data_IF_254099453303
#
_entry.id   IF_254099453303
#
_cell.length_a   1.000
_cell.length_b   1.000
_cell.length_c   1.000
_cell.angle_alpha   90.00
_cell.angle_beta   90.00
_cell.angle_gamma   90.00
#
_symmetry.space_group_name_H-M   'P 1'
#
loop_
_entity.id
_entity.type
_entity.pdbx_description
1 polymer ?
#
# COMPACT_ATOMS: atom_id res chain seq x y z
N UNK A 1 -23.65 -17.56 15.88
CA UNK A 1 -23.89 -16.27 15.49
C UNK A 1 -23.26 -16.50 14.50
N UNK A 2 -22.87 -15.93 13.15
CA UNK A 2 -22.25 -16.22 11.89
C UNK A 2 -21.68 -14.86 11.50
N UNK A 3 -19.98 -15.15 12.01
CA UNK A 3 -19.76 -14.14 11.68
C UNK A 3 -19.37 -13.86 10.32
N UNK A 4 -19.83 -12.59 9.72
CA UNK A 4 -20.20 -12.75 8.28
C UNK A 4 -18.51 -12.32 7.65
N UNK A 5 -17.78 -13.17 7.52
CA UNK A 5 -16.56 -13.18 6.91
C UNK A 5 -16.69 -11.83 5.67
N UNK A 6 -16.54 -10.43 5.62
CA UNK A 6 -16.50 -9.62 4.57
C UNK A 6 -15.89 -9.86 3.89
N UNK A 7 -16.39 -10.43 2.59
CA UNK A 7 -15.42 -11.27 1.58
C UNK A 7 -15.47 -10.13 0.44
N UNK A 8 -14.46 -9.53 0.95
CA UNK A 8 -14.05 -8.56 -0.15
C UNK A 8 -13.69 -9.04 -1.52
N UNK A 9 -14.22 -8.77 -2.29
CA UNK A 9 -14.03 -8.91 -3.64
C UNK A 9 -12.41 -9.09 -4.13
N UNK A 10 -11.46 -9.58 -4.53
CA UNK A 10 -10.26 -8.85 -4.70
C UNK A 10 -9.78 -8.15 -6.11
N UNK A 11 -11.28 -8.65 -7.38
CA UNK A 11 -11.51 -7.45 -8.54
C UNK A 11 -11.87 -6.33 -7.82
N UNK A 12 -12.58 -5.81 -6.41
CA UNK A 12 -12.84 -4.70 -6.08
C UNK A 12 -11.89 -4.32 -5.57
N UNK A 13 -10.67 -4.53 -4.62
CA UNK A 13 -9.72 -4.31 -4.00
C UNK A 13 -8.92 -3.61 -5.18
N UNK A 14 -8.62 -4.62 -6.29
CA UNK A 14 -7.74 -4.27 -7.62
C UNK A 14 -8.32 -3.01 -7.82
N UNK A 15 -9.51 -2.77 -8.18
CA UNK A 15 -10.07 -1.63 -8.83
C UNK A 15 -9.66 -0.16 -8.59
N UNK A 16 -9.00 -0.04 -7.55
CA UNK A 16 -8.45 1.45 -6.32
C UNK A 16 -7.09 1.82 -7.20
N UNK A 17 -6.56 0.74 -7.99
CA UNK A 17 -5.08 0.25 -9.13
C UNK A 17 -5.49 0.85 -10.20
N UNK A 18 -6.67 1.06 -10.45
CA UNK A 18 -6.67 1.44 -11.90
C UNK A 18 -5.81 2.83 -12.68
N UNK A 19 -5.17 2.65 -14.06
CA UNK A 19 -4.18 3.21 -14.21
C UNK A 19 -3.21 3.13 -13.54
N UNK A 20 -2.65 2.37 -12.55
CA UNK A 20 -1.12 2.05 -12.17
C UNK A 20 -0.31 1.59 -12.99
N UNK A 21 1.23 1.85 -12.93
CA UNK A 21 1.90 0.54 -13.95
C UNK A 21 1.95 -0.58 -13.53
N UNK A 22 2.75 -1.28 -14.31
CA UNK A 22 2.60 -2.71 -13.99
C UNK A 22 3.74 -2.88 -13.23
N UNK A 23 3.55 -3.80 -12.02
CA UNK A 23 4.39 -4.65 -11.15
C UNK A 23 5.32 -4.16 -11.15
N UNK A 24 6.54 -4.53 -12.61
CA UNK A 24 7.79 -5.13 -12.32
C UNK A 24 8.25 -3.28 -12.43
N UNK A 25 7.50 -2.28 -13.28
CA UNK A 25 7.69 -1.48 -13.50
C UNK A 25 7.76 -0.30 -12.19
N UNK A 26 6.51 -0.81 -11.23
CA UNK A 26 6.91 -0.05 -10.20
C UNK A 26 8.27 -0.37 -9.16
N UNK A 27 8.65 -1.84 -9.33
CA UNK A 27 9.60 -2.52 -8.58
C UNK A 27 11.00 -1.76 -8.84
N UNK A 28 11.36 -1.69 -10.38
CA UNK A 28 12.18 -0.61 -10.43
C UNK A 28 12.08 1.11 -10.32
N UNK A 29 11.01 0.98 -10.46
CA UNK A 29 11.14 2.42 -9.71
C UNK A 29 11.82 2.78 -8.14
N UNK A 30 10.94 2.08 -7.95
CA UNK A 30 11.24 2.02 -6.10
C UNK A 30 13.22 2.10 -5.48
N UNK A 31 13.33 0.85 -6.76
CA UNK A 31 15.20 0.35 -6.63
C UNK A 31 15.65 1.36 -7.04
N UNK A 32 14.80 2.42 -7.87
CA UNK A 32 15.65 3.38 -8.50
C UNK A 32 15.78 4.80 -7.51
N UNK A 33 14.91 5.00 -7.19
CA UNK A 33 14.40 5.75 -5.60
C UNK A 33 15.27 5.36 -4.67
N UNK A 34 15.30 4.92 -4.12
CA UNK A 34 16.01 4.31 -3.37
C UNK A 34 17.81 4.37 -3.62
N UNK A 35 17.91 4.16 -4.75
CA UNK A 35 19.71 3.96 -4.78
C UNK A 35 20.19 5.70 -5.45
N UNK A 36 18.72 7.05 -5.58
CA UNK A 36 18.97 7.95 -5.39
C UNK A 36 19.09 8.84 -4.09
N UNK A 37 18.31 8.34 -3.35
CA UNK A 37 18.40 8.80 -2.03
C UNK A 37 19.53 8.57 -1.28
N UNK A 38 20.27 7.24 -1.35
CA UNK A 38 21.07 6.88 -1.14
C UNK A 38 22.31 7.46 -1.35
N UNK A 39 22.17 7.69 -2.72
CA UNK A 39 23.63 8.56 -3.18
C UNK A 39 23.73 9.72 -2.87
N UNK A 40 22.27 11.11 -2.14
CA UNK A 40 22.51 11.96 -2.05
C UNK A 40 22.42 12.34 -0.38
N UNK A 41 22.18 11.26 0.34
CA UNK A 41 22.01 11.56 1.77
C UNK A 41 20.33 11.84 1.92
N UNK A 42 19.87 12.08 1.21
CA UNK A 42 18.08 12.42 1.54
C UNK A 42 17.42 10.92 1.91
N UNK A 43 16.55 11.87 2.97
CA UNK A 43 15.06 10.49 2.81
C UNK A 43 14.10 10.57 2.14
N UNK A 44 13.53 9.50 2.22
CA UNK A 44 12.76 9.43 0.86
C UNK A 44 11.42 9.90 1.38
N UNK A 45 11.06 10.48 0.11
CA UNK A 45 9.29 11.90 0.63
C UNK A 45 8.14 10.67 0.55
N UNK A 46 7.00 11.29 0.48
CA UNK A 46 6.29 10.49 0.76
C UNK A 46 5.84 9.97 -0.43
N UNK A 47 5.74 9.71 -1.62
CA UNK A 47 5.44 9.43 -3.42
C UNK A 47 5.96 8.20 -3.06
N UNK A 48 7.11 8.08 -2.57
CA UNK A 48 7.89 7.16 -2.38
C UNK A 48 7.23 6.06 -1.86
N UNK A 49 7.07 6.30 -0.31
CA UNK A 49 6.16 5.14 0.75
C UNK A 49 4.85 4.92 0.40
N UNK A 50 4.27 5.85 -0.38
CA UNK A 50 3.14 5.55 -1.12
C UNK A 50 2.87 4.64 -2.17
N UNK A 51 4.16 4.39 -3.09
CA UNK A 51 4.01 3.82 -4.17
C UNK A 51 4.31 2.44 -3.75
N UNK A 52 5.85 2.57 -2.54
CA UNK A 52 6.13 1.44 -2.22
C UNK A 52 4.90 0.49 -1.73
N UNK A 53 4.29 1.03 -0.82
CA UNK A 53 3.08 0.34 0.13
C UNK A 53 1.82 -0.06 -1.49
N UNK A 54 1.54 1.12 -2.19
CA UNK A 54 0.96 0.42 -3.48
C UNK A 54 1.01 -1.19 -4.22
N UNK A 55 2.81 -1.11 -4.61
CA UNK A 55 2.86 -1.96 -4.83
C UNK A 55 2.53 -3.51 -4.37
N UNK A 56 3.27 -3.35 -3.18
CA UNK A 56 3.01 -4.22 -2.18
C UNK A 56 1.56 -4.89 -1.67
N UNK A 57 0.54 -3.69 -1.52
CA UNK A 57 -0.48 -4.40 -1.75
C UNK A 57 -1.44 -4.91 -2.91
N UNK A 58 -0.69 -4.36 -3.79
CA UNK A 58 -1.44 -5.19 -5.06
C UNK A 58 -0.62 -6.27 -5.24
N UNK A 59 0.31 -6.76 -5.17
CA UNK A 59 1.14 -8.31 -5.03
C UNK A 59 0.13 -8.84 -3.85
N UNK A 60 -0.38 -8.31 -2.49
CA UNK A 60 -1.14 -9.52 -2.21
C UNK A 60 -2.16 -9.66 -2.40
N UNK A 61 -3.08 -8.96 -3.22
CA UNK A 61 -4.19 -9.26 -3.47
C UNK A 61 -4.17 -10.00 -4.94
N UNK A 62 -3.16 -9.62 -5.69
CA UNK A 62 -2.96 -11.20 -6.62
C UNK A 62 -2.96 -12.45 -6.03
N UNK A 63 -1.64 -12.31 -5.36
CA UNK A 63 -1.60 -13.59 -4.15
C UNK A 63 -2.85 -14.17 -3.65
N UNK A 64 -3.71 -13.31 -3.20
CA UNK A 64 -4.67 -13.66 -1.88
C UNK A 64 -5.96 -14.43 -3.39
N UNK A 65 -5.77 -13.75 -4.40
CA UNK A 65 -7.07 -14.51 -5.47
C UNK A 65 -6.19 -15.63 -6.09
N UNK A 66 -5.02 -15.62 -6.57
CA UNK A 66 -4.28 -16.80 -6.84
C UNK A 66 -4.37 -18.09 -5.87
N UNK A 67 -3.51 -18.07 -4.40
CA UNK A 67 -3.27 -19.04 -3.97
C UNK A 67 -4.37 -19.22 -2.80
N UNK A 68 -4.38 -20.47 -1.90
CA UNK A 68 -4.39 -20.84 -0.73
C UNK A 68 -4.41 -19.78 0.39
N UNK A 69 -5.25 -19.26 1.43
CA UNK A 69 -4.71 -18.26 2.82
C UNK A 69 -3.09 -18.84 3.12
N UNK A 70 -3.25 -19.31 3.52
CA UNK A 70 -1.57 -20.07 4.06
C UNK A 70 -0.39 -19.28 3.08
N UNK A 71 -0.40 -19.46 1.48
CA UNK A 71 0.85 -19.39 1.02
C UNK A 71 0.69 -17.93 0.25
N UNK A 72 -0.61 -17.26 0.59
CA UNK A 72 -0.49 -15.69 0.53
C UNK A 72 -0.25 -15.20 1.41
N UNK A 73 -0.07 -15.46 2.95
CA UNK A 73 -0.06 -15.01 4.22
C UNK A 73 0.69 -14.20 3.98
N UNK A 74 2.21 -14.39 3.75
CA UNK A 74 3.46 -13.77 3.44
C UNK A 74 3.34 -12.64 2.90
N UNK A 75 2.29 -12.41 1.69
CA UNK A 75 2.20 -11.33 0.94
C UNK A 75 1.67 -10.66 1.43
N UNK A 76 0.25 -10.69 2.11
CA UNK A 76 -0.53 -10.27 3.24
C UNK A 76 -0.02 -9.29 4.22
N UNK A 77 0.84 -9.96 5.27
CA UNK A 77 1.68 -9.18 6.21
C UNK A 77 2.77 -8.07 5.85
N UNK A 78 2.91 -8.49 4.36
CA UNK A 78 4.09 -7.34 4.34
C UNK A 78 3.33 -6.37 4.02
N UNK A 79 3.07 -6.60 2.82
CA UNK A 79 1.37 -5.44 2.41
C UNK A 79 0.78 -4.61 3.52
N UNK A 80 0.22 -5.20 4.66
CA UNK A 80 0.21 -4.40 5.78
C UNK A 80 1.36 -3.80 6.87
N UNK A 81 2.60 -4.28 6.51
CA UNK A 81 3.83 -3.58 7.18
C UNK A 81 4.46 -2.55 6.67
N UNK A 82 3.86 -2.20 5.25
CA UNK A 82 4.40 -1.58 4.46
C UNK A 82 3.03 0.21 4.17
N UNK A 83 2.63 -0.77 4.64
CA UNK A 83 0.71 -0.07 5.24
C UNK A 83 0.56 0.86 6.34
N UNK A 84 1.62 0.58 7.26
CA UNK A 84 1.63 0.73 8.94
C UNK A 84 2.91 1.86 8.56
N UNK A 85 3.93 1.23 7.03
CA UNK A 85 5.12 2.40 7.57
C UNK A 85 4.63 3.68 6.63
N UNK A 86 3.70 3.52 5.40
CA UNK A 86 3.18 5.07 5.18
C UNK A 86 2.59 5.76 5.86
N UNK A 87 1.70 4.67 6.86
CA UNK A 87 0.79 5.60 7.95
C UNK A 87 1.46 6.40 8.79
N UNK A 88 2.69 5.73 9.50
CA UNK A 88 3.64 6.22 10.09
C UNK A 88 4.77 7.63 10.15
N UNK A 89 4.72 7.56 8.55
CA UNK A 89 4.96 9.07 7.57
C UNK A 89 4.60 9.71 7.91
N UNK A 90 3.01 9.51 7.31
CA UNK A 90 1.81 10.60 7.02
C UNK A 90 2.00 11.29 8.46
N UNK A 91 1.93 10.22 9.57
CA UNK A 91 1.55 11.42 11.03
C UNK A 91 2.85 11.88 11.58
N UNK A 92 4.02 10.87 11.24
CA UNK A 92 5.13 12.47 11.28
C UNK A 92 5.20 13.66 10.32
N UNK A 93 4.85 13.33 9.10
CA UNK A 93 5.26 14.46 8.50
C UNK A 93 4.16 15.48 8.03
N UNK A 94 2.65 14.98 8.05
CA UNK A 94 1.87 15.85 7.60
C UNK A 94 0.51 16.21 8.61
N UNK A 95 0.87 15.83 10.07
CA UNK A 95 -0.04 15.60 11.32
C UNK A 95 -0.93 15.06 11.13
N UNK A 96 -0.68 13.76 10.48
CA UNK A 96 -2.44 12.49 10.46
C UNK A 96 -2.54 12.45 11.79
N UNK A 97 -3.19 12.88 12.24
CA UNK A 97 -3.63 12.38 13.50
C UNK A 97 -4.49 11.19 13.74
N UNK A 98 -4.02 9.83 13.13
CA UNK A 98 -4.76 8.33 13.81
C UNK A 98 -5.21 8.49 15.39
N UNK A 99 -5.03 9.28 16.20
CA UNK A 99 -5.13 9.42 17.82
C UNK A 99 -6.92 10.32 17.57
N UNK A 100 -7.68 9.95 16.85
CA UNK A 100 -9.26 9.79 16.56
C UNK A 100 -9.78 7.61 17.00
N UNK A 101 -9.19 6.86 16.84
CA UNK A 101 -9.75 5.58 17.59
C UNK A 101 -8.41 4.55 17.87
N UNK A 102 -8.10 4.33 19.01
CA UNK A 102 -7.78 2.73 19.61
C UNK A 102 -8.20 1.98 18.88
N UNK A 103 -7.31 1.30 17.85
CA UNK A 103 -7.24 0.01 17.12
C UNK A 103 -7.37 0.56 15.87
N UNK A 104 -6.28 1.17 14.62
CA UNK A 104 -6.08 0.95 13.52
C UNK A 104 -5.80 -0.45 12.93
N UNK A 105 -6.52 -0.78 12.58
CA UNK A 105 -5.92 -2.41 12.30
C UNK A 105 -5.31 -2.42 11.01
N UNK A 106 -4.98 -4.15 10.76
CA UNK A 106 -4.15 -3.84 9.29
C UNK A 106 -4.94 -3.76 8.00
N UNK A 107 -5.73 -4.18 8.15
CA UNK A 107 -6.59 -4.24 6.55
C UNK A 107 -6.97 -2.12 6.60
N UNK A 108 -7.23 -1.85 7.71
CA UNK A 108 -7.55 -0.14 7.95
C UNK A 108 -6.11 0.33 6.87
N UNK A 109 -5.16 0.04 7.55
CA UNK A 109 -3.82 0.46 6.91
C UNK A 109 -3.51 0.34 5.48
N UNK A 110 -4.01 -1.09 5.11
CA UNK A 110 -3.83 -1.52 3.22
C UNK A 110 -5.34 -0.58 2.52
N UNK A 111 -6.56 -0.58 3.32
CA UNK A 111 -7.91 1.02 2.94
C UNK A 111 -6.99 2.05 2.20
N UNK A 112 -6.45 2.01 3.60
CA UNK A 112 -5.72 3.56 3.58
C UNK A 112 -4.78 3.94 2.49
N UNK A 113 -4.19 3.11 2.13
CA UNK A 113 -3.13 2.83 1.04
C UNK A 113 -3.72 3.40 -0.13
N UNK A 114 -4.85 2.49 -0.85
CA UNK A 114 -5.46 1.98 -1.85
C UNK A 114 -6.52 3.47 -2.22
N UNK A 115 -7.08 4.04 -0.97
CA UNK A 115 -7.53 5.40 -1.28
C UNK A 115 -6.48 6.73 -1.88
N UNK A 116 -5.71 6.39 -0.75
CA UNK A 116 -4.12 7.60 -1.22
C UNK A 116 -3.17 7.24 -2.58
N UNK A 117 -3.52 6.10 -3.12
CA UNK A 117 -3.07 6.12 -3.86
C UNK A 117 -4.06 6.40 -5.43
N UNK A 118 -5.17 5.92 -5.75
CA UNK A 118 -6.25 6.33 -6.18
C UNK A 118 -6.47 8.12 -6.17
N UNK A 119 -6.19 8.73 -4.96
CA UNK A 119 -6.41 10.36 -4.90
C UNK A 119 -4.75 10.79 -5.53
N UNK A 120 -3.90 10.45 -5.15
CA UNK A 120 -2.61 10.86 -5.56
C UNK A 120 -2.33 10.58 -7.80
N UNK A 121 -2.72 9.24 -7.63
CA UNK A 121 -2.64 8.89 -9.17
C UNK A 121 -3.96 9.58 -10.38
N UNK A 122 -4.68 10.16 -9.55
CA UNK A 122 -5.41 11.33 -10.28
C UNK A 122 -5.37 12.56 -10.41
N UNK A 123 -4.29 13.00 -9.78
CA UNK A 123 -3.10 14.04 -9.49
C UNK A 123 -2.06 14.46 -10.64
N UNK A 124 -1.54 12.81 -11.12
CA UNK A 124 -0.49 12.65 -11.93
C UNK A 124 -1.29 13.24 -12.87
N UNK A 125 -0.21 14.05 -14.04
CA UNK A 125 -0.37 13.92 -15.36
C UNK A 125 -0.21 12.65 -16.34
N UNK A 126 -0.76 12.51 -17.33
CA UNK A 126 -1.18 11.38 -18.00
C UNK A 126 0.03 11.30 -18.73
#
# INVERSE_FOLDING_TARGET
MTDAAHSTDPAAEYAEYAGAPRIVSEILWVLRQVRATRSLGTEQGREFWLRKAAVLDRIAIEEVATYAPQAAAKAVDTAEAAARRLVEYDATHTGLSLRGSDVVTDEDCRTYVRREYHSWNRTQPF
#
